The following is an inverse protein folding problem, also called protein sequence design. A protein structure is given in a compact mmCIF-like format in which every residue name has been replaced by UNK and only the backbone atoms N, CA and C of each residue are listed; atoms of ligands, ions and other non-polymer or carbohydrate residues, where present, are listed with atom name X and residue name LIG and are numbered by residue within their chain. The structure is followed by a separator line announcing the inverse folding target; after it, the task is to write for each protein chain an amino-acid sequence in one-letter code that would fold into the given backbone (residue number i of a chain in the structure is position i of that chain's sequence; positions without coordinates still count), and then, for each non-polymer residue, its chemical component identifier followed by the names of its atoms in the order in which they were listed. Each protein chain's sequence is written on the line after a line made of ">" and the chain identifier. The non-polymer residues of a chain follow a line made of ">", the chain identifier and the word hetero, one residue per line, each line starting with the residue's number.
data_IF_640078358324
#
_entry.id   IF_640078358324
#
_cell.length_a   1.000
_cell.length_b   1.000
_cell.length_c   1.000
_cell.angle_alpha   90.00
_cell.angle_beta   90.00
_cell.angle_gamma   90.00
#
_symmetry.space_group_name_H-M   'P 1'
#
loop_
_entity.id
_entity.type
_entity.pdbx_description
1 polymer ?
#
# COMPACT_ATOMS: atom_id res chain seq x y z
N UNK A 1 -22.99 -15.79 2.44
CA UNK A 1 -21.58 -15.26 1.43
C UNK A 1 -22.27 -14.60 -0.05
N UNK A 2 -22.25 -13.21 -0.29
CA UNK A 2 -21.92 -12.60 -1.44
C UNK A 2 -21.65 -13.68 -2.26
N UNK A 3 -22.76 -13.85 -3.07
CA UNK A 3 -22.30 -14.50 -4.64
C UNK A 3 -21.30 -13.74 -5.74
N UNK A 4 -19.98 -14.55 -5.78
CA UNK A 4 -18.71 -14.06 -6.50
C UNK A 4 -19.29 -13.27 -7.36
N UNK A 5 -18.74 -12.14 -8.12
CA UNK A 5 -18.97 -11.15 -8.86
C UNK A 5 -18.41 -11.45 -10.40
N UNK A 6 -18.52 -11.17 -11.54
CA UNK A 6 -17.71 -11.26 -12.80
C UNK A 6 -16.87 -9.95 -13.17
N UNK A 7 -15.86 -9.93 -12.24
CA UNK A 7 -14.61 -8.83 -12.65
C UNK A 7 -13.70 -8.56 -13.34
N UNK A 8 -13.64 -7.71 -14.00
CA UNK A 8 -12.51 -7.38 -15.17
C UNK A 8 -12.01 -6.42 -15.24
N UNK A 9 -10.93 -6.38 -15.41
CA UNK A 9 -9.36 -5.70 -15.08
C UNK A 9 -9.22 -5.26 -16.74
N UNK A 10 -9.04 -3.73 -16.44
CA UNK A 10 -8.17 -3.73 -17.66
C UNK A 10 -7.06 -3.02 -17.16
N UNK A 11 -5.78 -4.05 -17.87
CA UNK A 11 -4.38 -3.23 -17.32
C UNK A 11 -4.36 -4.08 -16.41
N UNK A 12 -4.36 -5.08 -16.88
CA UNK A 12 -3.98 -6.50 -16.03
C UNK A 12 -3.04 -6.98 -15.66
N UNK A 13 -1.88 -6.80 -16.59
CA UNK A 13 -0.43 -7.14 -16.52
C UNK A 13 0.12 -6.16 -15.58
N UNK A 14 -0.07 -5.10 -15.23
CA UNK A 14 0.64 -3.93 -14.43
C UNK A 14 0.58 -4.59 -12.58
N UNK A 15 1.80 -4.68 -12.15
CA UNK A 15 1.81 -5.35 -11.13
C UNK A 15 1.03 -5.04 -9.73
N UNK A 16 0.58 -4.09 -9.43
CA UNK A 16 -0.60 -3.77 -8.60
C UNK A 16 -1.95 -4.04 -9.01
N UNK A 17 -2.22 -4.26 -10.27
CA UNK A 17 -3.66 -4.76 -10.76
C UNK A 17 -3.51 -6.26 -10.74
N UNK A 18 -2.29 -6.97 -11.04
CA UNK A 18 -1.96 -8.58 -11.05
C UNK A 18 -2.47 -9.08 -9.36
N UNK A 19 -1.78 -8.30 -8.79
CA UNK A 19 -1.81 -8.18 -7.25
C UNK A 19 -3.15 -8.07 -6.76
N UNK A 20 -4.11 -7.41 -7.09
CA UNK A 20 -5.60 -7.08 -6.90
C UNK A 20 -6.38 -7.98 -7.33
N UNK A 21 -5.70 -8.51 -8.54
CA UNK A 21 -6.42 -10.30 -9.60
C UNK A 21 -6.64 -11.47 -8.38
N UNK A 22 -5.62 -11.41 -7.89
CA UNK A 22 -5.25 -12.21 -6.54
C UNK A 22 -6.13 -11.92 -5.61
N UNK A 23 -6.06 -10.68 -4.81
CA UNK A 23 -7.34 -10.35 -3.47
C UNK A 23 -8.73 -10.96 -3.90
N UNK A 24 -9.38 -10.53 -5.36
CA UNK A 24 -10.27 -10.52 -5.93
C UNK A 24 -10.26 -12.15 -5.97
N UNK A 25 -9.70 -12.59 -6.37
CA UNK A 25 -9.99 -14.23 -6.25
C UNK A 25 -9.78 -15.08 -4.92
N UNK A 26 -9.14 -14.69 -4.04
CA UNK A 26 -9.51 -15.18 -2.84
C UNK A 26 -10.36 -14.41 -2.18
N UNK A 27 -10.94 -13.57 -2.51
CA UNK A 27 -12.36 -13.09 -2.11
C UNK A 27 -13.46 -13.96 -2.98
N UNK A 28 -13.11 -14.66 -3.47
CA UNK A 28 -14.33 -15.97 -3.81
C UNK A 28 -14.99 -15.17 -5.47
N UNK A 29 -14.23 -13.95 -5.99
CA UNK A 29 -14.94 -12.98 -7.46
C UNK A 29 -14.43 -14.35 -8.79
N UNK A 30 -15.11 -14.09 -9.59
CA UNK A 30 -14.39 -14.45 -10.93
C UNK A 30 -13.84 -13.14 -11.82
N UNK A 31 -12.36 -13.46 -11.76
CA UNK A 31 -11.43 -12.31 -12.01
C UNK A 31 -11.04 -12.88 -13.30
N UNK A 32 -11.26 -11.57 -14.09
CA UNK A 32 -10.23 -11.85 -15.95
C UNK A 32 -9.96 -10.75 -16.02
N UNK A 33 -9.75 -10.28 -17.20
CA UNK A 33 -9.08 -8.70 -17.86
C UNK A 33 -8.40 -8.52 -19.32
N UNK A 34 -7.73 -7.61 -19.45
CA UNK A 34 -6.85 -7.72 -20.64
C UNK A 34 -5.91 -6.45 -20.42
N UNK A 35 -4.75 -6.90 -21.73
CA UNK A 35 -3.54 -5.92 -21.66
C UNK A 35 -3.38 -5.48 -23.25
N UNK A 36 -2.55 -4.89 -22.91
CA UNK A 36 -1.88 -4.06 -24.46
C UNK A 36 -0.38 -5.24 -24.76
N UNK A 37 -0.13 -6.38 -23.56
CA UNK A 37 0.86 -7.08 -23.85
C UNK A 37 0.93 -7.83 -22.79
N UNK A 38 0.93 -9.13 -22.20
CA UNK A 38 0.96 -10.09 -21.11
C UNK A 38 2.39 -10.04 -21.34
N UNK A 39 3.80 -10.20 -20.31
CA UNK A 39 4.87 -9.90 -19.93
C UNK A 39 5.34 -11.14 -18.71
N UNK A 40 6.09 -12.28 -18.80
CA UNK A 40 6.87 -12.79 -17.65
C UNK A 40 7.51 -11.30 -16.29
N UNK A 41 6.89 -11.35 -14.78
CA UNK A 41 6.60 -12.54 -14.42
C UNK A 41 5.06 -12.09 -14.21
N UNK A 42 4.72 -10.72 -14.91
CA UNK A 42 3.01 -10.67 -14.21
C UNK A 42 2.12 -11.81 -15.28
N UNK A 43 2.56 -12.34 -16.01
CA UNK A 43 1.58 -13.35 -17.02
C UNK A 43 1.61 -14.49 -16.37
N UNK A 44 2.23 -14.94 -16.10
CA UNK A 44 2.71 -16.03 -15.08
C UNK A 44 1.94 -16.16 -13.90
N UNK A 45 2.32 -15.44 -13.01
CA UNK A 45 1.16 -15.08 -11.86
C UNK A 45 -0.07 -15.45 -11.96
N UNK A 46 -0.61 -14.46 -13.09
CA UNK A 46 -2.19 -14.29 -13.69
C UNK A 46 -2.64 -15.81 -14.02
N UNK A 47 -1.45 -16.68 -14.93
CA UNK A 47 -1.58 -17.82 -15.86
C UNK A 47 -1.83 -19.01 -14.29
N UNK A 48 -1.16 -18.82 -13.15
CA UNK A 48 -1.10 -19.86 -11.52
C UNK A 48 -2.05 -19.23 -10.98
N UNK A 49 -2.70 -18.33 -11.08
CA UNK A 49 -4.00 -18.15 -10.20
C UNK A 49 -5.50 -18.16 -11.15
N UNK A 50 -4.91 -18.59 -12.09
CA UNK A 50 -6.14 -18.74 -13.16
C UNK A 50 -7.29 -17.79 -13.79
N UNK A 51 -6.27 -17.01 -14.11
CA UNK A 51 -6.94 -15.48 -14.30
C UNK A 51 -6.93 -15.74 -15.77
N UNK A 52 -7.67 -15.55 -17.03
CA UNK A 52 -8.00 -15.16 -18.24
C UNK A 52 -7.56 -13.72 -18.96
N UNK A 53 -6.22 -13.48 -19.41
CA UNK A 53 -5.61 -12.62 -20.01
C UNK A 53 -6.06 -12.13 -21.19
N UNK A 54 -6.53 -11.58 -21.73
CA UNK A 54 -7.02 -10.87 -23.20
C UNK A 54 -6.30 -10.02 -23.94
N UNK A 55 -5.65 -10.55 -25.07
CA UNK A 55 -4.75 -9.48 -25.97
C UNK A 55 -4.90 -9.26 -26.99
N UNK A 56 -4.45 -8.07 -28.53
CA UNK A 56 -5.05 -6.96 -27.37
C UNK A 56 -6.46 -6.87 -26.47
N UNK A 57 -6.09 -5.32 -26.38
CA UNK A 57 -7.60 -4.50 -26.07
C UNK A 57 -8.66 -4.40 -27.23
N UNK A 58 -10.01 -5.13 -27.00
CA UNK A 58 -11.13 -5.49 -28.06
C UNK A 58 -11.91 -5.61 -27.25
N UNK A 59 -13.75 -4.64 -28.10
CA UNK A 59 -14.54 -4.46 -27.21
C UNK A 59 -15.16 -5.85 -27.02
N UNK A 60 -15.12 -7.20 -27.87
CA UNK A 60 -15.72 -8.38 -27.83
C UNK A 60 -14.57 -9.05 -26.11
N UNK A 61 -13.71 -8.73 -25.72
CA UNK A 61 -13.30 -8.56 -24.70
C UNK A 61 -14.53 -9.00 -23.39
N UNK A 62 -15.06 -7.74 -23.13
CA UNK A 62 -15.93 -7.92 -22.51
C UNK A 62 -17.34 -8.90 -22.60
N UNK A 63 -17.20 -9.57 -23.24
CA UNK A 63 -17.62 -11.07 -23.62
C UNK A 63 -17.81 -12.08 -22.77
N UNK A 64 -18.79 -12.58 -21.65
CA UNK A 64 -20.11 -12.13 -21.25
C UNK A 64 -19.96 -10.51 -20.37
N UNK A 65 -21.12 -9.87 -20.50
CA UNK A 65 -20.91 -8.72 -19.98
C UNK A 65 -20.61 -8.75 -18.36
N UNK A 66 -19.61 -7.67 -17.89
CA UNK A 66 -18.93 -8.23 -16.50
C UNK A 66 -19.64 -6.99 -15.32
N UNK A 67 -19.84 -7.54 -14.63
CA UNK A 67 -20.50 -6.82 -13.45
C UNK A 67 -20.38 -5.98 -12.60
N UNK A 68 -18.57 -6.03 -12.84
CA UNK A 68 -18.08 -4.60 -12.75
C UNK A 68 -16.45 -4.45 -13.29
N UNK A 69 -16.38 -3.00 -14.34
CA UNK A 69 -14.56 -3.06 -14.71
C UNK A 69 -14.22 -2.22 -13.65
N UNK A 70 -12.82 -3.19 -13.25
CA UNK A 70 -11.73 -1.63 -12.85
C UNK A 70 -10.82 -1.46 -13.55
N UNK A 71 -10.86 0.02 -13.68
CA UNK A 71 -9.43 0.48 -14.56
C UNK A 71 -8.71 0.80 -14.12
N UNK A 72 -7.41 0.29 -15.12
CA UNK A 72 -6.39 0.82 -14.42
C UNK A 72 -5.89 2.21 -14.65
N UNK A 73 -4.62 2.65 -13.75
CA UNK A 73 -4.25 3.81 -14.10
C UNK A 73 -3.26 4.60 -15.56
N UNK A 74 -3.26 3.36 -16.42
CA UNK A 74 -2.82 3.60 -17.64
C UNK A 74 -3.48 3.45 -18.54
N UNK A 75 -4.69 3.28 -17.94
CA UNK A 75 -6.10 3.59 -19.06
C UNK A 75 -6.22 5.03 -19.52
N UNK A 76 -6.77 5.34 -20.84
CA UNK A 76 -7.30 6.56 -21.06
C UNK A 76 -8.29 6.60 -22.33
N UNK A 77 -8.67 7.29 -22.99
CA UNK A 77 -9.53 7.98 -23.85
C UNK A 77 -9.24 7.22 -24.80
N UNK A 78 -10.02 6.79 -25.46
CA UNK A 78 -9.59 5.68 -27.03
C UNK A 78 -9.50 4.66 -26.96
N UNK A 79 -9.03 4.10 -25.70
CA UNK A 79 -9.25 2.57 -25.55
C UNK A 79 -10.55 2.03 -25.91
N UNK A 80 -10.72 0.67 -26.65
CA UNK A 80 -11.55 0.51 -27.17
C UNK A 80 -12.37 -0.23 -26.27
N UNK A 81 -12.47 -1.05 -25.59
CA UNK A 81 -12.90 -1.34 -24.30
C UNK A 81 -13.26 -0.51 -23.06
N UNK A 82 -12.75 0.47 -22.81
CA UNK A 82 -13.15 2.03 -21.98
C UNK A 82 -14.48 2.20 -22.88
N UNK A 83 -14.42 3.01 -24.36
CA UNK A 83 -15.08 3.73 -24.62
C UNK A 83 -16.31 2.63 -24.34
N UNK A 84 -16.78 1.40 -25.02
CA UNK A 84 -17.39 0.58 -24.79
C UNK A 84 -18.14 0.51 -23.62
N UNK A 85 -17.26 0.01 -22.19
CA UNK A 85 -17.68 0.48 -20.99
C UNK A 85 -18.67 1.66 -20.58
N UNK A 86 -18.19 2.35 -21.28
CA UNK A 86 -18.94 4.34 -21.04
C UNK A 86 -20.23 4.04 -21.80
N UNK A 87 -20.53 3.81 -23.52
CA UNK A 87 -21.24 3.59 -23.88
C UNK A 87 -22.60 2.83 -23.58
N UNK A 88 -22.06 1.71 -23.06
CA UNK A 88 -23.32 0.60 -22.68
C UNK A 88 -23.26 0.94 -21.05
N UNK A 89 -22.78 2.41 -20.68
CA UNK A 89 -22.55 1.93 -19.09
C UNK A 89 -22.82 0.90 -18.09
N UNK A 90 -21.80 0.31 -18.80
CA UNK A 90 -20.61 -1.04 -17.83
C UNK A 90 -20.46 -0.22 -16.53
N UNK A 91 -20.98 -0.87 -15.10
CA UNK A 91 -20.93 -0.37 -13.73
C UNK A 91 -18.66 -0.55 -13.88
N UNK A 92 -18.08 0.73 -13.82
CA UNK A 92 -16.70 0.96 -13.34
C UNK A 92 -16.10 1.76 -11.93
N UNK A 93 -15.21 1.23 -11.84
CA UNK A 93 -14.63 1.45 -10.84
C UNK A 93 -12.96 1.86 -10.95
N UNK A 94 -12.05 2.31 -10.00
CA UNK A 94 -10.94 2.50 -10.10
C UNK A 94 -10.03 1.08 -9.16
N UNK A 95 -8.86 1.06 -8.96
CA UNK A 95 -8.13 0.17 -8.51
C UNK A 95 -8.53 0.12 -7.09
N UNK A 96 -8.43 1.70 -6.71
CA UNK A 96 -8.21 2.08 -4.94
C UNK A 96 -9.88 1.88 -4.67
N UNK A 97 -10.68 2.00 -5.43
CA UNK A 97 -12.15 2.17 -4.96
C UNK A 97 -12.12 0.83 -4.50
N UNK A 98 -11.74 -0.46 -5.78
CA UNK A 98 -12.95 -1.84 -5.29
C UNK A 98 -11.94 -2.02 -4.27
N UNK A 99 -10.62 -1.74 -4.02
CA UNK A 99 -10.03 -2.05 -2.78
C UNK A 99 -10.49 -1.83 -1.71
N UNK A 100 -11.35 -0.13 -1.50
CA UNK A 100 -11.72 0.21 -0.23
C UNK A 100 -13.09 -0.71 0.17
N UNK A 101 -13.81 -1.11 -1.56
CA UNK A 101 -15.20 -1.31 -1.21
C UNK A 101 -15.30 -2.83 -0.95
N UNK A 102 -14.30 -3.47 -1.33
CA UNK A 102 -14.14 -5.17 -1.00
C UNK A 102 -14.01 -5.32 0.52
N UNK A 103 -12.51 -4.72 0.12
CA UNK A 103 -11.88 -5.14 1.76
C UNK A 103 -11.43 -4.18 2.89
N UNK A 104 -11.82 -3.22 2.83
CA UNK A 104 -11.41 -2.38 4.20
C UNK A 104 -12.60 -2.07 4.69
N UNK A 105 -13.90 -2.58 5.01
CA UNK A 105 -15.34 -2.26 5.23
C UNK A 105 -14.68 -3.12 6.58
N UNK A 106 -14.68 -2.29 8.04
CA UNK A 106 -14.75 -3.01 9.16
C UNK A 106 -13.51 -3.81 9.56
N UNK A 107 -12.34 -3.15 8.85
CA UNK A 107 -10.33 -3.27 8.93
C UNK A 107 -10.07 -2.21 9.54
N UNK A 108 -8.83 -2.98 10.74
CA UNK A 108 -8.03 -1.90 10.83
C UNK A 108 -7.52 -1.66 9.11
N UNK A 109 -6.92 -0.23 9.45
CA UNK A 109 -6.34 0.14 8.17
C UNK A 109 -4.91 0.72 8.21
N UNK A 110 -3.83 0.30 7.85
CA UNK A 110 -2.20 0.86 8.28
C UNK A 110 -1.92 0.59 6.63
N UNK A 111 -1.82 2.21 6.59
CA UNK A 111 -1.18 2.56 5.11
C UNK A 111 0.23 3.30 5.14
N UNK A 112 1.28 2.85 4.68
CA UNK A 112 2.55 3.20 4.10
C UNK A 112 3.01 4.24 3.46
N UNK A 113 3.36 5.53 3.10
CA UNK A 113 2.86 6.14 2.14
C UNK A 113 4.06 7.37 2.55
N UNK A 114 4.50 7.63 1.32
CA UNK A 114 5.89 8.68 0.85
C UNK A 114 6.51 8.75 -0.25
N UNK A 115 7.13 8.90 -0.73
CA UNK A 115 8.01 9.08 -2.11
C UNK A 115 9.46 7.71 -2.07
N UNK A 116 9.53 7.63 -1.19
CA UNK A 116 10.94 6.12 -0.95
C UNK A 116 10.31 5.67 0.31
N UNK A 117 10.71 4.20 0.08
CA UNK A 117 10.72 3.68 1.20
C UNK A 117 9.32 2.59 1.46
N UNK A 118 8.35 3.08 0.78
CA UNK A 118 6.79 2.36 0.62
C UNK A 118 7.27 1.17 0.60
N UNK A 119 7.35 0.65 -0.02
CA UNK A 119 7.06 -0.90 -0.24
C UNK A 119 8.26 -1.93 0.42
N UNK A 120 9.20 -1.75 1.21
CA UNK A 120 10.75 -2.51 2.04
C UNK A 120 9.24 -1.82 3.36
N UNK A 121 9.56 -1.04 4.00
CA UNK A 121 8.28 -0.76 5.03
C UNK A 121 7.13 -1.16 5.28
N UNK A 122 6.26 -1.60 4.36
CA UNK A 122 5.01 -2.22 4.12
C UNK A 122 5.28 -3.67 4.07
N UNK A 123 6.36 -4.03 3.53
CA UNK A 123 6.65 -5.31 3.17
C UNK A 123 6.49 -5.54 5.13
N UNK A 124 7.89 -5.15 5.96
CA UNK A 124 8.36 -5.02 7.15
C UNK A 124 7.74 -5.08 8.14
N UNK A 125 6.27 -4.09 7.82
CA UNK A 125 5.48 -4.10 8.58
C UNK A 125 4.38 -5.19 8.66
N UNK A 126 3.95 -5.45 7.55
CA UNK A 126 3.57 -6.73 7.08
C UNK A 126 3.86 -7.77 7.91
N UNK A 127 5.21 -7.97 8.13
CA UNK A 127 6.26 -9.43 8.30
C UNK A 127 6.01 -9.19 9.88
N UNK A 128 6.11 -8.03 10.55
CA UNK A 128 6.04 -8.09 11.93
C UNK A 128 4.51 -8.63 12.51
N UNK A 129 3.58 -8.16 11.34
CA UNK A 129 2.19 -8.72 12.33
C UNK A 129 1.82 -9.89 11.71
N UNK A 130 2.78 -10.79 10.93
CA UNK A 130 2.26 -12.47 10.69
C UNK A 130 3.17 -12.86 11.49
N UNK A 131 4.34 -11.98 11.96
CA UNK A 131 5.24 -12.89 12.94
C UNK A 131 4.56 -13.10 14.41
N UNK A 132 3.82 -11.80 14.50
CA UNK A 132 2.95 -11.43 15.63
C UNK A 132 1.85 -12.82 16.07
N UNK A 133 0.64 -12.40 14.81
CA UNK A 133 0.21 -13.49 14.30
C UNK A 133 0.10 -14.94 14.43
N UNK A 134 1.68 -15.42 14.50
CA UNK A 134 1.77 -17.19 15.26
C UNK A 134 1.25 -17.29 16.14
N UNK A 135 1.38 -16.23 17.50
CA UNK A 135 0.91 -16.34 18.71
C UNK A 135 -0.23 -15.60 19.10
N UNK A 136 -0.47 -14.65 18.08
CA UNK A 136 -1.85 -13.99 18.26
C UNK A 136 -2.59 -14.06 17.19
N UNK A 137 -3.03 -15.32 16.74
CA UNK A 137 -4.23 -15.41 15.06
C UNK A 137 -4.95 -14.27 14.60
N UNK A 138 -5.46 -13.54 15.18
CA UNK A 138 -6.20 -12.36 15.32
C UNK A 138 -5.41 -11.03 14.91
N UNK A 139 -4.15 -11.36 14.85
CA UNK A 139 -3.21 -10.05 14.16
C UNK A 139 -2.67 -10.50 12.75
N UNK A 140 -2.82 -11.80 12.78
CA UNK A 140 -1.87 -11.99 11.02
C UNK A 140 -3.00 -10.83 9.79
N UNK A 141 -1.99 -10.32 9.13
CA UNK A 141 -2.79 -9.05 8.52
C UNK A 141 -3.39 -9.78 6.90
N UNK A 142 -4.21 -8.88 6.41
CA UNK A 142 -4.12 -9.25 5.16
C UNK A 142 -3.12 -7.83 4.82
N UNK A 143 -2.92 -7.76 3.44
CA UNK A 143 -1.96 -6.93 3.06
C UNK A 143 -1.93 -7.11 1.79
N UNK A 144 -1.58 -5.60 0.44
CA UNK A 144 -1.53 -5.27 -0.73
C UNK A 144 -0.26 -4.38 -0.70
N UNK A 145 1.41 -4.76 -1.35
CA UNK A 145 2.48 -4.19 -1.00
C UNK A 145 2.81 -4.06 -2.76
N UNK A 146 3.11 -3.15 -2.83
CA UNK A 146 3.34 -2.74 -4.54
C UNK A 146 4.81 -3.66 -5.29
N UNK A 147 5.50 -4.44 -4.37
CA UNK A 147 5.94 -6.09 -5.16
C UNK A 147 5.58 -6.99 -4.26
N UNK A 148 6.93 -8.24 -4.74
CA UNK A 148 6.64 -9.25 -4.28
C UNK A 148 7.81 -9.43 -2.82
N UNK A 149 6.86 -9.45 -1.84
CA UNK A 149 7.84 -9.33 -0.46
C UNK A 149 8.23 -11.17 -0.38
N UNK A 150 9.55 -11.06 -0.16
CA UNK A 150 10.39 -12.55 -0.54
C UNK A 150 9.72 -13.12 0.97
N UNK A 151 9.82 -12.77 1.77
CA UNK A 151 9.42 -13.37 3.15
C UNK A 151 7.78 -14.18 2.95
N UNK A 152 7.05 -13.65 2.25
CA UNK A 152 5.90 -13.84 1.95
C UNK A 152 5.87 -14.58 -0.04
N UNK A 153 6.58 -14.72 -0.71
CA UNK A 153 6.63 -15.18 -1.86
C UNK A 153 5.02 -14.62 -2.37
N UNK A 154 4.80 -13.51 -1.99
CA UNK A 154 3.80 -12.37 -2.38
C UNK A 154 3.77 -10.99 -2.63
N UNK A 155 2.38 -10.49 -3.26
CA UNK A 155 2.72 -9.12 -3.38
C UNK A 155 1.29 -8.71 -2.01
N UNK A 156 0.14 -10.13 -1.87
CA UNK A 156 -0.79 -9.77 -1.33
C UNK A 156 -0.95 -11.02 -0.77
N UNK A 157 -1.73 -10.80 0.43
CA UNK A 157 -2.86 -11.77 1.01
C UNK A 157 -4.65 -11.18 1.88
N UNK A 158 -5.37 -12.64 1.81
CA UNK A 158 -6.54 -11.69 2.66
C UNK A 158 -6.54 -12.67 3.48
N UNK A 159 -7.07 -12.45 4.70
CA UNK A 159 -7.15 -12.92 5.78
C UNK A 159 -8.63 -12.64 6.60
N UNK A 160 -9.21 -13.41 7.68
CA UNK A 160 -10.39 -13.16 8.02
C UNK A 160 -10.54 -11.94 9.06
N UNK A 161 -8.81 -11.81 9.31
CA UNK A 161 -8.96 -10.88 10.85
C UNK A 161 -8.75 -9.57 10.21
N UNK A 162 -8.55 -8.54 11.20
CA UNK A 162 -8.93 -7.02 11.25
C UNK A 162 -7.47 -6.06 10.56
N UNK A 163 -6.83 -6.76 10.92
CA UNK A 163 -5.41 -5.58 10.20
C UNK A 163 -5.15 -5.43 8.39
N UNK A 164 -5.21 -4.22 7.72
CA UNK A 164 -4.52 -4.58 6.82
C UNK A 164 -4.17 -3.62 6.12
N UNK A 165 -2.76 -3.83 5.75
CA UNK A 165 -1.48 -3.17 5.58
C UNK A 165 -1.35 -2.83 4.06
N UNK A 166 -1.28 -1.33 3.62
CA UNK A 166 -1.68 -0.79 2.52
C UNK A 166 -0.24 -0.13 2.27
N UNK A 167 0.09 -0.37 0.98
CA UNK A 167 1.32 0.64 0.47
C UNK A 167 0.17 1.61 -0.31
N UNK A 168 0.79 2.83 0.19
CA UNK A 168 -0.13 4.36 0.25
C UNK A 168 0.82 5.26 -0.78
N UNK A 169 0.76 5.01 -2.59
CA UNK A 169 0.54 4.96 -3.71
C UNK A 169 0.42 6.42 -4.11
N UNK A 170 1.01 7.37 -3.92
CA UNK A 170 0.72 8.89 -4.42
C UNK A 170 0.12 9.11 -5.72
N UNK A 171 0.49 8.17 -6.96
CA UNK A 171 0.16 8.36 -8.49
C UNK A 171 -1.91 8.45 -8.27
N UNK A 172 -1.87 9.09 -9.74
CA UNK A 172 -3.10 9.21 -9.91
C UNK A 172 -4.03 7.62 -10.39
N UNK A 173 -4.95 7.54 -9.85
CA UNK A 173 -5.97 6.37 -9.19
C UNK A 173 -6.40 5.76 -10.58
N UNK A 174 -7.04 7.29 -11.37
CA UNK A 174 -7.47 6.62 -12.55
C UNK A 174 -7.59 7.57 -13.32
N UNK A 175 -7.85 7.15 -15.26
CA UNK A 175 -8.15 8.65 -16.01
C UNK A 175 -9.36 9.70 -15.19
N UNK A 176 -10.72 9.03 -14.90
CA UNK A 176 -11.28 9.71 -14.08
C UNK A 176 -10.98 10.38 -12.48
N UNK A 177 -10.05 9.69 -11.82
CA UNK A 177 -9.92 10.20 -10.69
C UNK A 177 -8.13 10.22 -11.04
N UNK A 178 -7.96 11.85 -10.62
CA UNK A 178 -6.81 12.58 -10.37
C UNK A 178 -6.61 12.79 -9.34
N UNK A 179 -6.47 12.06 -8.24
CA UNK A 179 -5.75 11.82 -6.88
C UNK A 179 -4.97 10.55 -7.10
N UNK A 180 -4.09 10.92 -5.37
CA UNK A 180 -3.43 9.70 -4.80
C UNK A 180 -4.28 8.50 -4.55
N UNK A 181 -3.71 7.21 -4.80
CA UNK A 181 -4.80 5.76 -4.27
C UNK A 181 -4.72 5.84 -3.38
N UNK A 182 -4.03 6.52 -2.28
CA UNK A 182 -3.70 6.35 -1.07
C UNK A 182 -4.93 7.29 -0.21
N UNK A 183 -5.78 8.07 -1.19
CA UNK A 183 -6.93 9.01 -0.53
C UNK A 183 -8.09 7.59 -0.25
N UNK A 184 -8.07 7.02 -0.54
CA UNK A 184 -9.11 6.23 -0.71
C UNK A 184 -9.12 5.02 0.31
N UNK A 185 -8.30 4.77 1.16
CA UNK A 185 -7.63 4.09 2.15
C UNK A 185 -8.35 4.40 3.49
N UNK A 186 -8.64 5.80 3.49
CA UNK A 186 -9.12 5.60 4.73
C UNK A 186 -8.02 5.92 6.18
N UNK A 187 -6.93 5.76 6.43
CA UNK A 187 -6.18 4.69 6.92
C UNK A 187 -6.52 5.05 8.79
N UNK A 188 -6.66 3.97 9.50
CA UNK A 188 -6.76 4.28 10.75
C UNK A 188 -5.32 4.53 11.61
N UNK A 189 -4.35 4.16 11.06
CA UNK A 189 -2.81 4.57 11.48
C UNK A 189 -2.08 4.56 9.89
N UNK A 190 -1.35 5.81 10.08
CA UNK A 190 -0.28 5.82 8.76
C UNK A 190 1.08 5.92 9.28
N UNK A 191 2.06 5.57 8.36
CA UNK A 191 3.48 5.46 7.98
C UNK A 191 3.46 6.98 7.57
N UNK A 192 4.37 8.14 7.63
CA UNK A 192 4.77 8.86 6.53
C UNK A 192 6.21 8.73 6.10
N UNK A 193 7.02 8.14 5.33
CA UNK A 193 8.50 8.29 5.11
C UNK A 193 8.93 9.63 4.66
N UNK A 194 9.30 9.51 3.58
CA UNK A 194 10.06 10.83 2.85
C UNK A 194 9.06 11.35 2.01
N UNK A 195 9.18 12.96 1.64
CA UNK A 195 8.11 13.29 1.08
C UNK A 195 9.56 14.31 0.63
N UNK A 196 9.56 14.06 -0.97
CA UNK A 196 9.83 15.16 -1.47
C UNK A 196 9.16 15.48 -3.22
N UNK A 197 9.86 16.52 -4.27
CA UNK A 197 9.30 16.53 -5.35
C UNK A 197 10.14 15.37 -5.86
N UNK A 198 9.35 14.32 -6.41
CA UNK A 198 9.18 13.06 -7.86
C UNK A 198 7.90 13.32 -8.33
N UNK A 199 8.13 12.64 -9.25
CA UNK A 199 6.94 11.80 -10.48
C UNK A 199 6.45 13.72 -11.15
N UNK A 200 7.59 14.19 -11.74
CA UNK A 200 7.01 15.42 -12.59
C UNK A 200 6.34 15.48 -13.22
N UNK A 201 5.97 14.70 -13.70
CA UNK A 201 4.17 14.16 -14.95
C UNK A 201 3.28 13.68 -14.04
N UNK A 202 3.04 14.30 -12.93
CA UNK A 202 1.59 13.65 -11.91
C UNK A 202 1.29 15.04 -11.12
N UNK A 203 2.77 15.35 -10.31
CA UNK A 203 2.67 16.69 -9.49
C UNK A 203 3.65 17.82 -10.63
N UNK A 204 2.83 18.86 -10.71
CA UNK A 204 3.27 20.16 -10.89
C UNK A 204 4.55 20.80 -10.32
N UNK A 205 4.34 20.75 -9.29
CA UNK A 205 5.61 21.38 -7.90
C UNK A 205 5.35 20.89 -6.41
N UNK A 206 6.12 21.02 -5.82
CA UNK A 206 6.35 20.13 -4.16
C UNK A 206 5.03 20.83 -3.76
N UNK A 207 4.25 21.96 -3.61
CA UNK A 207 3.07 22.05 -2.92
C UNK A 207 2.10 21.39 -3.41
N UNK A 208 2.48 21.20 -4.71
CA UNK A 208 1.17 19.87 -4.60
C UNK A 208 1.13 18.57 -4.19
N UNK A 209 2.58 18.23 -4.51
CA UNK A 209 2.72 16.85 -3.32
C UNK A 209 2.71 17.20 -2.02
N UNK A 210 2.80 18.18 -1.27
CA UNK A 210 2.71 18.53 0.00
C UNK A 210 0.92 18.24 0.31
N UNK A 211 0.68 19.02 -0.20
CA UNK A 211 -0.96 19.10 -0.58
C UNK A 211 -1.65 17.73 -0.54
N UNK A 212 -1.63 16.74 -1.43
CA UNK A 212 -1.92 15.49 -1.09
C UNK A 212 -1.47 14.52 -0.26
N UNK A 213 -0.38 14.60 0.35
CA UNK A 213 0.13 13.90 1.92
C UNK A 213 -0.54 15.17 3.01
N UNK A 214 -0.65 16.04 3.03
CA UNK A 214 -1.45 16.85 3.93
C UNK A 214 -2.97 15.99 3.65
N UNK A 215 -3.77 15.89 2.72
CA UNK A 215 -5.29 15.26 2.85
C UNK A 215 -4.72 13.81 3.34
N UNK A 216 -4.09 13.11 3.31
CA UNK A 216 -4.01 11.83 3.95
C UNK A 216 -3.71 12.17 5.09
N UNK A 217 -3.24 12.69 5.65
CA UNK A 217 -3.58 12.95 6.91
C UNK A 217 -4.55 13.50 7.58
N UNK A 218 -5.28 14.55 7.42
CA UNK A 218 -6.40 14.81 7.33
C UNK A 218 -7.42 13.63 7.22
N UNK A 219 -7.08 12.73 6.67
CA UNK A 219 -8.09 11.24 6.77
C UNK A 219 -7.40 10.41 7.87
N UNK A 220 -6.24 10.50 8.60
CA UNK A 220 -6.36 9.60 9.84
C UNK A 220 -7.72 10.49 10.89
N UNK A 221 -8.08 9.38 11.61
CA UNK A 221 -9.30 9.86 12.74
C UNK A 221 -8.74 10.42 13.90
N UNK A 222 -9.04 11.09 14.46
CA UNK A 222 -8.78 11.59 15.98
C UNK A 222 -7.95 10.34 17.23
N UNK A 223 -8.73 9.24 16.93
CA UNK A 223 -8.49 8.05 17.87
C UNK A 223 -7.22 7.57 17.01
N UNK A 224 -6.83 7.79 15.73
CA UNK A 224 -6.10 7.28 14.96
C UNK A 224 -4.50 7.88 15.25
N UNK A 225 -3.35 7.65 14.77
CA UNK A 225 -1.76 7.82 14.75
C UNK A 225 -1.11 7.73 13.11
N UNK A 226 -0.30 8.80 13.48
CA UNK A 226 0.40 8.80 12.28
C UNK A 226 2.27 8.77 12.84
N UNK A 227 3.27 8.08 12.24
CA UNK A 227 4.78 7.91 12.35
C UNK A 227 4.87 8.41 11.37
N UNK A 228 5.87 9.62 11.79
CA UNK A 228 6.56 10.41 10.65
C UNK A 228 8.41 10.75 10.90
N UNK A 229 8.71 10.83 9.75
CA UNK A 229 10.27 10.74 9.55
C UNK A 229 10.55 11.98 9.95
N UNK A 230 10.90 12.05 10.89
CA UNK A 230 12.05 13.32 12.19
C UNK A 230 12.95 13.93 10.65
N UNK A 231 13.46 13.33 10.18
CA UNK A 231 14.54 13.97 9.10
C UNK A 231 14.39 14.79 7.91
N UNK A 232 12.99 15.38 7.71
CA UNK A 232 12.20 16.21 6.54
C UNK A 232 11.49 17.22 7.00
N UNK A 233 11.93 17.81 6.89
CA UNK A 233 11.05 19.56 7.13
C UNK A 233 9.55 19.43 6.64
N UNK A 234 9.70 19.00 5.09
CA UNK A 234 8.40 18.81 4.22
C UNK A 234 6.98 17.97 5.48
N UNK A 235 7.85 16.63 5.86
CA UNK A 235 7.32 15.64 6.39
C UNK A 235 6.87 16.29 7.84
N UNK A 236 7.37 17.36 8.54
CA UNK A 236 7.26 18.00 9.55
C UNK A 236 5.95 19.08 9.38
N UNK A 237 6.36 19.97 7.47
CA UNK A 237 4.96 20.61 7.28
C UNK A 237 3.48 19.79 7.03
N UNK A 238 3.67 18.94 6.24
CA UNK A 238 2.68 17.77 6.35
C UNK A 238 1.66 17.50 7.24
N UNK A 239 2.70 17.42 8.25
CA UNK A 239 1.66 16.14 9.53
C UNK A 239 1.23 17.11 10.92
N UNK A 240 1.63 18.64 10.53
CA UNK A 240 1.67 20.11 11.44
C UNK A 240 0.01 19.97 11.92
N UNK A 241 -0.56 19.93 11.23
CA UNK A 241 -2.59 20.28 11.34
C UNK A 241 -2.71 18.82 11.89
N UNK A 242 -2.24 17.79 11.94
CA UNK A 242 -2.83 16.40 12.12
C UNK A 242 -3.78 16.54 13.37
N UNK A 243 -4.92 15.65 13.36
CA UNK A 243 -5.82 16.04 14.42
C UNK A 243 -5.78 14.56 15.10
N UNK A 244 -4.92 13.75 14.65
CA UNK A 244 -4.74 12.34 15.87
C UNK A 244 -3.13 12.86 16.21
N UNK A 245 -2.61 11.68 16.84
CA UNK A 245 -1.28 11.38 17.59
C UNK A 245 -0.37 11.78 16.25
N UNK A 246 0.74 11.94 16.36
CA UNK A 246 1.70 12.40 15.49
C UNK A 246 2.75 11.95 16.83
N UNK A 247 3.60 10.66 16.10
CA UNK A 247 5.10 10.35 16.88
C UNK A 247 6.01 10.48 15.91
N UNK A 248 7.37 10.74 15.96
CA UNK A 248 8.17 11.41 15.51
C UNK A 248 9.60 10.12 15.39
N UNK A 249 9.66 9.39 14.09
CA UNK A 249 11.04 8.59 14.28
C UNK A 249 12.09 8.97 13.07
N UNK A 250 13.46 8.60 13.70
CA UNK A 250 14.44 9.12 13.33
C UNK A 250 15.85 9.05 13.81
N UNK A 251 16.80 9.67 13.30
CA UNK A 251 17.98 10.05 14.19
C UNK A 251 18.33 10.80 15.13
N UNK A 252 17.61 12.10 15.37
CA UNK A 252 17.22 13.26 16.02
C UNK A 252 17.29 13.74 16.99
N UNK A 253 17.31 14.40 17.68
CA UNK A 253 16.80 14.04 19.21
C UNK A 253 15.55 14.61 20.12
N UNK A 254 14.66 14.97 18.64
CA UNK A 254 13.39 15.58 19.28
C UNK A 254 12.64 13.89 18.69
N UNK A 255 13.02 12.82 18.34
CA UNK A 255 12.35 11.74 17.91
C UNK A 255 11.83 11.03 18.76
N UNK A 256 10.58 10.79 18.99
CA UNK A 256 10.35 9.60 19.87
C UNK A 256 10.55 8.44 19.83
N UNK A 257 10.92 7.69 18.53
CA UNK A 257 11.22 6.25 18.02
C UNK A 257 12.89 6.58 17.57
N UNK A 258 13.32 7.00 18.49
CA UNK A 258 15.08 7.34 18.06
C UNK A 258 15.66 6.45 17.77
N UNK A 259 16.18 6.30 16.72
CA UNK A 259 17.59 4.94 16.16
C UNK A 259 18.53 5.83 16.73
N UNK A 260 19.57 4.98 17.30
CA UNK A 260 21.07 5.01 18.17
C UNK A 260 21.45 3.86 17.89
N UNK A 261 23.26 3.87 17.74
CA UNK A 261 24.06 3.05 17.87
C UNK A 261 24.14 2.17 16.31
N UNK A 262 23.61 3.11 15.39
CA UNK A 262 23.81 2.27 13.80
C UNK A 262 25.66 1.60 13.74
N UNK A 263 25.72 0.03 13.82
CA UNK A 263 26.31 -0.10 13.28
C UNK A 263 26.14 -1.64 11.84
N UNK A 264 26.51 -0.83 10.99
CA UNK A 264 27.11 -2.10 9.99
C UNK A 264 28.07 -2.62 9.80
N UNK A 265 28.51 -4.05 9.71
CA UNK A 265 28.81 -4.99 9.97
C UNK A 265 28.58 -6.72 8.82
N UNK A 266 29.94 -6.97 8.04
CA UNK A 266 29.37 -8.41 8.03
C UNK A 266 27.71 -8.61 6.70
N UNK A 267 27.78 -7.62 5.59
CA UNK A 267 25.87 -7.29 5.62
C UNK A 267 24.55 -7.40 6.41
N UNK A 268 24.86 -7.58 7.43
CA UNK A 268 24.13 -6.37 8.54
C UNK A 268 24.10 -5.48 9.17
N UNK A 269 22.66 -4.89 9.65
CA UNK A 269 22.97 -3.70 10.25
C UNK A 269 22.05 -3.94 11.44
N UNK A 270 23.04 -3.44 12.75
CA UNK A 270 22.29 -3.06 14.06
C UNK A 270 22.09 -2.20 14.52
N UNK A 271 20.94 -1.94 15.54
CA UNK A 271 20.95 -0.60 15.85
C UNK A 271 19.78 -0.47 17.13
N UNK A 272 19.87 0.51 17.73
CA UNK A 272 18.96 0.74 18.81
C UNK A 272 18.05 1.69 18.78
N UNK A 273 16.63 0.96 19.28
CA UNK A 273 15.73 2.24 19.10
C UNK A 273 15.84 2.45 21.07
N UNK A 274 15.58 3.94 21.05
CA UNK A 274 14.64 4.49 22.19
C UNK A 274 13.40 5.12 21.85
N UNK A 275 13.02 4.89 23.52
CA UNK A 275 11.61 5.75 23.33
C UNK A 275 11.02 6.05 24.81
N UNK A 276 10.72 7.43 24.78
CA UNK A 276 10.38 7.70 26.13
C UNK A 276 11.46 8.02 26.71
N UNK A 277 12.97 8.06 26.64
CA UNK A 277 14.14 8.20 27.32
C UNK A 277 14.69 7.13 27.54
N UNK A 278 13.56 5.64 27.53
CA UNK A 278 14.46 4.53 27.50
C UNK A 278 15.14 3.70 26.52
N UNK A 279 15.29 2.30 26.28
CA UNK A 279 15.87 1.67 25.22
C UNK A 279 14.40 0.65 25.28
N UNK A 280 13.73 1.21 23.87
CA UNK A 280 12.51 -0.10 23.22
C UNK A 280 13.28 -1.55 23.14
N UNK A 281 14.08 -1.25 22.18
CA UNK A 281 15.00 -2.78 21.31
C UNK A 281 15.88 -2.82 20.97
N UNK A 282 16.71 -3.67 20.93
CA UNK A 282 17.72 -3.57 20.05
C UNK A 282 17.16 -4.66 18.46
N UNK A 283 17.68 -4.14 17.47
CA UNK A 283 17.12 -4.59 15.69
C UNK A 283 18.76 -4.83 15.19
N UNK A 284 18.64 -6.06 14.42
CA UNK A 284 19.40 -6.76 13.73
C UNK A 284 18.32 -6.93 12.22
N UNK A 285 18.75 -6.58 11.58
CA UNK A 285 18.45 -6.87 9.70
C UNK A 285 19.67 -7.47 8.99
N UNK A 286 19.45 -8.73 7.89
CA UNK A 286 20.30 -8.61 7.08
C UNK A 286 19.90 -7.92 5.84
N UNK A 287 20.08 -6.72 5.81
CA UNK A 287 20.14 -5.60 5.28
C UNK A 287 21.19 -4.41 5.19
N UNK A 288 21.95 -4.07 4.51
CA UNK A 288 22.56 -2.38 4.87
C UNK A 288 21.80 -1.56 4.35
N UNK A 289 22.05 -0.56 5.22
CA UNK A 289 21.82 0.82 4.97
C UNK A 289 21.03 1.81 6.12
N UNK A 290 21.62 2.80 6.03
CA UNK A 290 20.44 3.78 7.44
C UNK A 290 19.24 3.35 7.09
N UNK A 291 18.71 3.48 5.80
CA UNK A 291 17.78 3.99 5.05
C UNK A 291 16.77 2.57 5.58
N UNK A 292 16.91 1.27 5.50
CA UNK A 292 16.60 -0.19 5.72
C UNK A 292 16.23 0.04 7.50
N UNK A 293 16.72 0.40 8.01
CA UNK A 293 17.19 0.79 10.23
C UNK A 293 15.41 1.81 10.26
N UNK A 294 16.05 3.01 9.22
CA UNK A 294 14.54 3.77 9.57
C UNK A 294 13.49 3.02 9.29
N UNK A 295 13.61 2.40 7.94
CA UNK A 295 12.19 2.00 7.29
C UNK A 295 11.76 0.91 8.54
N UNK A 296 12.80 -0.02 9.25
CA UNK A 296 12.27 -1.14 10.17
C UNK A 296 11.83 -0.07 11.44
N UNK A 297 12.48 0.52 11.77
CA UNK A 297 12.28 1.56 13.03
C UNK A 297 10.87 2.22 13.23
N UNK A 298 10.43 2.28 11.65
CA UNK A 298 9.22 3.10 11.27
C UNK A 298 7.65 1.82 11.86
N UNK A 299 8.31 0.74 10.91
CA UNK A 299 7.70 -0.28 10.62
C UNK A 299 7.51 -0.73 12.39
N UNK A 300 8.24 -0.57 13.09
CA UNK A 300 7.89 -1.05 14.80
C UNK A 300 7.69 -0.36 15.77
N UNK A 301 7.60 1.17 15.14
CA UNK A 301 6.70 1.88 16.03
C UNK A 301 5.53 2.11 15.61
N UNK A 302 4.84 1.66 14.61
CA UNK A 302 3.35 1.78 14.12
C UNK A 302 2.92 0.24 14.88
N UNK A 303 4.09 -0.69 15.05
CA UNK A 303 3.06 -2.00 15.17
C UNK A 303 2.68 -1.71 16.99
N UNK A 304 4.19 -1.27 16.98
CA UNK A 304 3.89 -0.87 19.42
C UNK A 304 2.91 -0.20 19.35
N UNK A 305 2.39 0.90 18.63
CA UNK A 305 1.28 1.95 18.61
C UNK A 305 -0.01 1.17 18.61
N UNK A 306 -0.14 0.08 17.65
CA UNK A 306 -1.64 -0.70 17.55
C UNK A 306 -2.04 -1.82 18.56
N UNK A 307 -0.15 -2.12 19.42
CA UNK A 307 -0.43 -3.47 20.64
C UNK A 307 0.10 -4.83 20.01
N UNK A 308 1.15 -4.59 19.06
CA UNK A 308 1.97 -5.13 19.00
C UNK A 308 3.49 -5.22 19.42
N UNK A 309 3.90 -5.70 20.68
CA UNK A 309 4.84 -5.97 21.26
C UNK A 309 6.01 -6.18 20.71
N UNK A 310 7.07 -5.72 20.98
CA UNK A 310 8.86 -6.05 20.35
C UNK A 310 9.49 -7.36 20.88
N UNK A 311 8.66 -8.29 21.21
CA UNK A 311 8.81 -9.49 21.62
C UNK A 311 8.89 -10.58 20.40
#
# INVERSE_FOLDING_TARGET
>A
MQQGRDIYLMGICGTAMASLAGLLRQAGHRVRGSDAAAYPPMSDQLAEMGVAVAQPYAAKNLEPRPDLVVVGNAISRGNVELERVLDERIPFCSMASVIHDEFLAGRDRYVVAGTHGKTTTTSMLAWIFEVAGRRRPELAPSFLIGGVAENFGSSYALRPTRPFILEGDEYDTAFFDKGPKFLHYFPDAAIVTHVEFDHADIYKDLEAVKYAFKRLVNLVPQRGRIIAFDGSEIVTECVAKAFCAVERYGMGEGAEWRLVGLAQEGGKTRWTVMREGGRFAEFELPMAGEHNALNATAAAALAAGVGVGAE
#
